data_IF_023698092534
#
_entry.id   IF_023698092534
#
_cell.length_a   1.000
_cell.length_b   1.000
_cell.length_c   1.000
_cell.angle_alpha   90.00
_cell.angle_beta   90.00
_cell.angle_gamma   90.00
#
_symmetry.space_group_name_H-M   'P 1'
#
loop_
_entity.id
_entity.type
_entity.pdbx_description
1 polymer ?
#
# COMPACT_ATOMS: atom_id res chain seq x y z
N UNK A 1 -6.16 -25.24 -9.57
CA UNK A 1 -4.28 -25.18 -9.69
C UNK A 1 -4.22 -23.86 -8.77
N UNK A 2 -4.01 -23.62 -7.62
CA UNK A 2 -3.49 -22.20 -7.12
C UNK A 2 -1.87 -21.99 -7.58
N UNK A 3 -2.08 -21.24 -8.66
CA UNK A 3 -0.63 -20.71 -9.02
C UNK A 3 -0.41 -20.20 -7.90
N UNK A 4 1.18 -20.18 -7.75
CA UNK A 4 1.82 -19.55 -6.82
C UNK A 4 1.96 -17.51 -7.14
N UNK A 5 1.65 -16.78 -6.66
CA UNK A 5 1.33 -15.82 -7.07
C UNK A 5 2.53 -15.29 -6.89
N UNK A 6 3.81 -14.77 -7.85
CA UNK A 6 4.54 -14.18 -7.74
C UNK A 6 4.60 -12.92 -6.44
N UNK A 7 5.41 -12.65 -5.64
CA UNK A 7 5.00 -11.69 -4.50
C UNK A 7 5.43 -10.34 -5.24
N UNK A 8 4.81 -9.50 -4.80
CA UNK A 8 5.53 -8.02 -5.57
C UNK A 8 6.63 -7.55 -4.80
N UNK A 9 7.33 -6.72 -5.59
CA UNK A 9 8.23 -5.74 -4.73
C UNK A 9 8.07 -4.96 -3.87
N UNK A 10 8.29 -5.16 -2.16
CA UNK A 10 7.86 -4.36 -1.42
C UNK A 10 8.00 -3.01 -1.24
N UNK A 11 8.40 -2.20 -2.08
CA UNK A 11 8.38 -1.06 -2.03
C UNK A 11 7.65 -0.55 -3.09
N UNK A 12 6.95 -1.17 -4.02
CA UNK A 12 6.06 -1.10 -4.47
C UNK A 12 4.43 -1.11 -3.71
N UNK A 13 4.54 -2.21 -2.56
CA UNK A 13 3.77 -2.54 -1.35
C UNK A 13 3.69 -0.91 -0.60
N UNK A 14 4.99 -0.96 -0.05
CA UNK A 14 4.80 0.90 0.13
C UNK A 14 4.18 1.91 0.20
N UNK A 15 4.64 1.85 -1.36
CA UNK A 15 4.04 2.99 -2.05
C UNK A 15 2.11 2.73 -2.93
N UNK A 16 2.17 1.25 -2.53
CA UNK A 16 0.46 1.65 -2.22
C UNK A 16 -0.42 1.97 -1.00
N UNK A 17 -0.10 1.51 -0.06
CA UNK A 17 -0.11 2.20 1.25
C UNK A 17 -0.05 3.71 1.41
N UNK A 18 1.32 4.21 1.10
CA UNK A 18 1.34 5.76 1.22
C UNK A 18 0.15 6.16 0.17
N UNK A 19 -0.29 5.81 -0.84
CA UNK A 19 -1.32 6.08 -1.67
C UNK A 19 -2.51 5.79 -1.00
N UNK A 20 -2.97 4.98 -0.10
CA UNK A 20 -4.00 5.03 0.77
C UNK A 20 -4.28 5.92 1.60
N UNK A 21 -2.94 6.27 1.97
CA UNK A 21 -2.94 7.18 3.27
C UNK A 21 -3.15 8.37 2.49
N UNK A 22 -3.02 8.79 1.66
CA UNK A 22 -2.92 10.28 1.05
C UNK A 22 -4.21 9.95 0.10
N UNK A 23 -5.18 9.30 0.22
CA UNK A 23 -6.77 9.03 -0.16
C UNK A 23 -7.01 8.67 -1.62
N UNK A 24 -6.35 8.40 -2.45
CA UNK A 24 -6.43 7.28 -2.99
C UNK A 24 -6.86 6.12 -3.27
N UNK A 25 -8.55 5.89 -4.20
CA UNK A 25 -8.98 4.26 -3.96
C UNK A 25 -9.39 3.97 -5.44
N UNK A 26 -9.01 4.66 -6.23
CA UNK A 26 -8.66 3.96 -7.55
C UNK A 26 -7.71 2.98 -8.08
N UNK A 27 -7.79 2.33 -8.44
CA UNK A 27 -6.92 1.05 -8.87
C UNK A 27 -5.95 1.57 -10.26
N UNK A 28 -6.80 2.05 -11.23
CA UNK A 28 -6.11 2.87 -12.19
C UNK A 28 -5.03 3.35 -11.79
N UNK A 29 -5.70 4.28 -11.08
CA UNK A 29 -4.48 5.86 -10.84
C UNK A 29 -3.36 5.46 -9.52
N UNK A 30 -3.46 4.12 -8.80
CA UNK A 30 -2.20 3.82 -8.59
C UNK A 30 -1.57 2.91 -8.92
N UNK A 31 -2.18 2.21 -9.59
CA UNK A 31 -1.15 1.79 -11.14
C UNK A 31 -0.17 2.55 -12.01
N UNK A 32 -0.63 4.17 -12.05
CA UNK A 32 0.08 4.73 -12.71
C UNK A 32 1.01 5.31 -11.62
N UNK A 33 0.75 5.19 -10.28
CA UNK A 33 1.88 6.36 -9.35
C UNK A 33 3.33 4.81 -9.33
N UNK A 34 2.47 3.47 -9.34
CA UNK A 34 3.31 2.71 -9.48
C UNK A 34 4.29 2.50 -10.88
N UNK A 35 3.78 2.78 -11.70
CA UNK A 35 4.94 2.67 -13.26
C UNK A 35 5.79 3.89 -12.99
N UNK A 36 5.42 5.31 -12.71
CA UNK A 36 6.26 6.28 -12.20
C UNK A 36 7.08 5.80 -11.36
N UNK A 37 6.78 5.05 -10.45
CA UNK A 37 7.83 4.77 -9.28
C UNK A 37 8.79 3.66 -9.78
N UNK A 38 8.62 2.82 -10.57
CA UNK A 38 9.14 1.61 -11.29
C UNK A 38 10.15 2.56 -12.54
N UNK A 39 9.43 2.90 -13.17
CA UNK A 39 10.67 3.93 -14.00
C UNK A 39 11.69 4.92 -13.16
N UNK A 40 11.44 6.05 -12.01
CA UNK A 40 11.97 7.05 -11.80
C UNK A 40 12.69 7.02 -10.48
N UNK A 41 12.65 5.56 -9.99
CA UNK A 41 13.45 5.54 -8.74
C UNK A 41 13.71 4.01 -8.63
N UNK A 42 13.28 2.92 -9.17
CA UNK A 42 13.43 1.57 -9.20
C UNK A 42 14.57 1.05 -10.06
N UNK A 43 14.57 1.45 -11.48
CA UNK A 43 15.38 1.30 -12.49
C UNK A 43 15.78 2.26 -13.17
N UNK A 44 16.25 3.45 -12.11
CA UNK A 44 17.05 4.47 -12.72
C UNK A 44 18.51 4.34 -13.80
N UNK A 45 18.96 4.21 -14.39
CA UNK A 45 20.44 4.00 -15.05
C UNK A 45 20.56 2.72 -15.48
N UNK A 46 18.81 1.33 -15.46
CA UNK A 46 19.11 0.26 -15.57
C UNK A 46 18.09 0.46 -16.93
N UNK A 47 18.44 -1.03 -17.29
CA UNK A 47 17.02 -1.46 -18.47
C UNK A 47 15.82 -1.58 -17.48
N UNK A 48 14.44 -1.22 -17.95
CA UNK A 48 13.29 -1.17 -17.22
C UNK A 48 13.08 -3.06 -17.44
N UNK A 49 12.34 -3.25 -16.34
CA UNK A 49 12.02 -4.64 -16.33
C UNK A 49 10.86 -4.54 -17.58
N UNK A 50 10.98 -5.73 -18.29
CA UNK A 50 9.22 -6.23 -19.25
C UNK A 50 8.32 -6.43 -18.38
N UNK A 51 7.14 -5.16 -19.18
CA UNK A 51 5.78 -5.43 -18.23
C UNK A 51 4.84 -6.88 -17.90
N UNK A 52 5.53 -7.96 -18.53
CA UNK A 52 5.11 -9.58 -18.04
C UNK A 52 5.47 -9.72 -16.72
N UNK A 53 6.91 -9.21 -16.53
CA UNK A 53 7.43 -9.38 -14.60
C UNK A 53 5.86 -8.54 -13.55
N UNK A 54 5.54 -9.34 -13.02
CA UNK A 54 4.40 -9.07 -12.18
C UNK A 54 5.00 -8.56 -10.88
N UNK A 55 6.41 -8.39 -10.52
CA UNK A 55 7.29 -8.29 -9.32
C UNK A 55 7.12 -7.26 -9.42
N UNK A 56 7.08 -6.23 -10.78
CA UNK A 56 7.30 -4.73 -11.02
C UNK A 56 6.04 -4.38 -11.53
N UNK A 57 5.31 -4.87 -12.25
CA UNK A 57 3.76 -4.48 -12.85
C UNK A 57 2.73 -5.57 -12.36
N UNK A 58 2.37 -5.01 -11.20
CA UNK A 58 1.46 -5.69 -10.46
C UNK A 58 0.24 -5.98 -11.22
N UNK A 59 -0.85 -7.13 -11.41
CA UNK A 59 -2.17 -6.66 -11.78
C UNK A 59 -3.29 -5.77 -11.50
N UNK A 60 -4.14 -5.50 -11.41
CA UNK A 60 -4.70 -4.65 -11.33
C UNK A 60 -5.72 -5.58 -9.97
N UNK A 61 -5.98 -6.78 -9.73
CA UNK A 61 -6.32 -7.78 -8.84
C UNK A 61 -5.22 -7.40 -7.68
N UNK A 62 -4.42 -8.08 -7.67
CA UNK A 62 -3.10 -7.33 -7.07
C UNK A 62 -3.07 -6.21 -6.67
N UNK A 63 -3.12 -5.36 -6.96
CA UNK A 63 -3.27 -3.80 -6.59
C UNK A 63 -4.39 -3.66 -5.99
N UNK A 64 -5.24 -4.19 -5.81
CA UNK A 64 -7.00 -3.96 -5.37
C UNK A 64 -6.65 -4.62 -3.82
N UNK A 65 -5.91 -5.98 -3.90
CA UNK A 65 -5.96 -6.60 -2.56
C UNK A 65 -5.15 -5.77 -1.79
N UNK A 66 -3.90 -5.41 -2.14
CA UNK A 66 -3.35 -4.62 -1.34
C UNK A 66 -3.37 -3.28 -0.42
N UNK A 67 -4.35 -2.87 -2.10
CA UNK A 67 -5.19 -1.29 -0.97
C UNK A 67 -6.56 -1.38 -0.50
N UNK A 68 -7.30 -2.47 -0.42
CA UNK A 68 -7.98 -3.27 0.56
C UNK A 68 -7.28 -3.94 1.82
N UNK A 69 -6.13 -4.10 1.97
CA UNK A 69 -5.66 -4.15 3.36
C UNK A 69 -4.52 -3.18 4.12
N UNK A 70 -4.47 -1.80 3.33
CA UNK A 70 -4.26 -0.98 3.78
C UNK A 70 -5.39 -0.03 3.91
N UNK A 71 -6.12 -0.12 3.84
CA UNK A 71 -7.69 0.50 3.88
C UNK A 71 -8.16 -0.18 5.33
N UNK A 72 -7.86 -1.67 5.79
CA UNK A 72 -8.29 -2.24 6.69
C UNK A 72 -7.51 -1.66 7.69
N UNK A 73 -5.83 -2.00 7.52
CA UNK A 73 -4.93 -1.71 8.28
C UNK A 73 -5.39 -0.08 9.08
N UNK A 74 -5.43 1.22 8.22
CA UNK A 74 -6.35 2.38 8.55
C UNK A 74 -7.68 2.44 9.26
N UNK A 75 -8.11 1.75 8.92
CA UNK A 75 -9.50 1.40 10.09
C UNK A 75 -9.23 1.23 11.25
N UNK A 76 -7.94 0.09 11.31
CA UNK A 76 -7.74 -0.99 12.95
C UNK A 76 -6.87 0.13 13.69
N UNK A 77 -6.22 1.16 12.95
CA UNK A 77 -5.16 1.77 13.54
C UNK A 77 -6.17 2.96 14.04
N UNK A 78 -6.85 3.77 13.21
CA UNK A 78 -8.09 4.72 13.57
C UNK A 78 -8.91 4.30 15.18
N UNK A 79 -8.91 2.95 14.80
CA UNK A 79 -10.02 2.34 15.89
C UNK A 79 -8.98 2.03 17.44
N UNK A 80 -8.13 1.91 17.46
CA UNK A 80 -7.17 1.33 18.52
C UNK A 80 -7.23 2.78 18.86
N UNK A 81 -6.63 3.94 18.57
CA UNK A 81 -6.15 4.81 19.08
C UNK A 81 -7.47 6.07 19.32
N UNK A 82 -8.63 6.03 19.03
CA UNK A 82 -9.71 6.27 19.77
C UNK A 82 -10.13 5.54 20.75
N UNK A 83 -9.89 4.38 21.19
CA UNK A 83 -9.93 3.32 22.31
C UNK A 83 -8.68 3.52 23.03
N UNK A 84 -7.48 3.88 22.70
CA UNK A 84 -6.15 4.35 23.92
C UNK A 84 -6.60 5.90 24.36
N UNK A 85 -7.35 6.95 23.68
CA UNK A 85 -7.82 8.15 24.24
C UNK A 85 -8.52 8.37 25.26
N UNK A 86 -9.25 7.06 25.11
CA UNK A 86 -10.99 7.43 25.92
C UNK A 86 -10.44 6.57 27.24
N UNK A 87 -8.79 5.87 27.24
CA UNK A 87 -8.76 5.57 29.02
C UNK A 87 -7.80 6.42 30.01
N UNK A 88 -7.26 7.62 29.04
CA UNK A 88 -6.38 8.27 30.12
C UNK A 88 -7.37 8.83 31.40
N UNK A 89 -6.73 9.08 32.50
CA UNK A 89 -7.56 9.01 33.80
C UNK A 89 -7.21 10.58 34.07
N UNK A 90 -8.17 11.23 33.76
CA UNK A 90 -8.15 12.47 34.49
C UNK A 90 -7.30 12.41 36.16
N UNK A 91 -6.38 12.44 36.34
CA UNK A 91 -5.66 12.68 37.63
C UNK A 91 -6.46 13.96 38.11
N UNK A 92 -7.16 13.85 38.86
CA UNK A 92 -8.17 14.38 39.95
C UNK A 92 -6.69 15.09 40.83
N UNK A 93 -5.93 15.87 41.03
CA UNK A 93 -5.01 16.47 41.87
C UNK A 93 -6.04 17.03 43.08
N UNK A 94 -5.78 16.34 44.13
CA UNK A 94 -6.99 16.50 45.34
C UNK A 94 -5.62 17.87 46.05
#
# INVERSE_FOLDING_TARGET
VAGISQRIDSRLVEKIHELVEDGIRRVNEAKRHLRVLVRDSLFVGSSMPPKSNKRFFPSAKTIRNHMNLAIIKQQHFALRESLENTFEPHHIEE
#
